data_IF_015509552559
#
_entry.id   IF_015509552559
#
_cell.length_a   1.000
_cell.length_b   1.000
_cell.length_c   1.000
_cell.angle_alpha   90.00
_cell.angle_beta   90.00
_cell.angle_gamma   90.00
#
_symmetry.space_group_name_H-M   'P 1'
#
loop_
_entity.id
_entity.type
_entity.pdbx_description
1 polymer ?
#
# COMPACT_ATOMS: atom_id res chain seq x y z
N UNK A 1 -1.39 58.86 -15.53
CA UNK A 1 -3.33 57.88 -16.04
C UNK A 1 -2.96 56.50 -15.19
N UNK A 2 -3.89 57.14 -14.37
CA UNK A 2 -4.19 55.75 -13.36
C UNK A 2 -5.03 55.15 -13.74
N UNK A 3 -4.46 53.51 -12.66
CA UNK A 3 -5.58 52.44 -13.24
C UNK A 3 -6.28 52.47 -12.89
N UNK A 4 -7.24 52.31 -14.02
CA UNK A 4 -8.99 52.02 -13.07
C UNK A 4 -9.11 50.97 -12.50
N UNK A 5 -9.43 50.51 -11.10
CA UNK A 5 -9.76 49.79 -10.03
C UNK A 5 -11.00 49.01 -10.84
N UNK A 6 -11.45 48.18 -11.26
CA UNK A 6 -12.97 47.64 -11.59
C UNK A 6 -13.31 46.59 -10.65
N UNK A 7 -14.03 47.14 -9.84
CA UNK A 7 -14.87 46.14 -8.91
C UNK A 7 -15.01 44.89 -9.27
N UNK A 8 -14.51 43.83 -8.33
CA UNK A 8 -14.99 41.98 -8.98
C UNK A 8 -16.41 41.90 -8.66
N UNK A 9 -16.93 42.61 -8.60
CA UNK A 9 -18.74 42.21 -7.72
C UNK A 9 -19.34 43.36 -8.74
N UNK A 10 -20.49 42.92 -9.69
CA UNK A 10 -21.63 43.69 -10.41
C UNK A 10 -22.28 44.45 -9.22
N UNK A 11 -22.56 44.11 -8.34
CA UNK A 11 -23.24 44.82 -7.16
C UNK A 11 -22.75 45.72 -6.20
N UNK A 12 -23.36 46.47 -6.36
CA UNK A 12 -22.91 48.01 -5.55
C UNK A 12 -22.80 47.72 -4.02
N UNK A 13 -23.21 47.27 -3.71
CA UNK A 13 -22.74 46.41 -2.07
C UNK A 13 -21.90 45.20 -1.79
N UNK A 14 -21.04 45.51 -1.19
CA UNK A 14 -20.16 44.40 -1.06
C UNK A 14 -20.86 43.27 -0.07
N UNK A 15 -21.62 43.43 0.69
CA UNK A 15 -22.59 42.77 1.31
C UNK A 15 -23.25 42.02 0.96
N UNK A 16 -23.60 42.24 -0.42
CA UNK A 16 -24.87 41.74 -1.49
C UNK A 16 -24.33 40.36 -1.92
N UNK A 17 -24.16 39.40 -1.71
CA UNK A 17 -23.80 37.72 -2.10
C UNK A 17 -24.37 37.59 -3.58
N UNK A 18 -23.82 37.41 -4.86
CA UNK A 18 -24.18 37.03 -6.03
C UNK A 18 -24.94 35.65 -5.69
N UNK A 19 -25.44 35.12 -7.32
CA UNK A 19 -25.93 34.18 -7.68
C UNK A 19 -24.80 32.99 -7.03
N UNK A 20 -23.89 33.12 -7.37
CA UNK A 20 -22.84 32.22 -7.81
C UNK A 20 -22.38 31.79 -6.28
N UNK A 21 -22.08 32.58 -4.77
CA UNK A 21 -21.77 32.69 -4.06
C UNK A 21 -22.96 32.10 -2.70
N UNK A 22 -24.34 32.46 -3.28
CA UNK A 22 -25.22 31.93 -2.63
C UNK A 22 -25.30 30.19 -2.41
N UNK A 23 -25.38 29.55 -4.42
CA UNK A 23 -25.06 28.23 -4.16
C UNK A 23 -24.24 27.69 -3.89
N UNK A 24 -22.73 28.51 -3.36
CA UNK A 24 -21.35 27.72 -2.80
C UNK A 24 -22.02 27.87 -1.21
N UNK A 25 -22.48 28.50 -0.66
CA UNK A 25 -23.01 28.73 0.75
C UNK A 25 -23.87 27.61 0.73
N UNK A 26 -24.93 27.11 -0.23
CA UNK A 26 -26.03 26.46 -0.08
C UNK A 26 -26.02 24.77 -0.26
N UNK A 27 -24.30 24.56 -0.18
CA UNK A 27 -24.13 23.37 -0.53
C UNK A 27 -23.67 22.47 0.77
N UNK A 28 -24.08 21.16 1.31
CA UNK A 28 -23.58 20.84 2.49
C UNK A 28 -22.59 20.36 2.73
N UNK A 29 -21.91 20.65 3.98
CA UNK A 29 -20.31 20.73 3.81
C UNK A 29 -20.28 19.37 4.29
N UNK A 30 -19.32 18.82 3.26
CA UNK A 30 -18.99 17.36 3.05
C UNK A 30 -18.00 16.94 3.77
N UNK A 31 -17.10 17.79 4.63
CA UNK A 31 -16.66 18.01 5.77
C UNK A 31 -17.44 17.03 7.03
N UNK A 32 -18.60 17.53 7.29
CA UNK A 32 -19.42 17.31 8.70
C UNK A 32 -20.55 15.60 8.24
N UNK A 33 -19.73 15.03 7.24
CA UNK A 33 -20.53 13.70 6.68
C UNK A 33 -19.41 12.79 6.59
N UNK A 34 -18.14 12.70 7.04
CA UNK A 34 -17.28 11.83 7.40
C UNK A 34 -17.30 11.25 9.18
N UNK A 35 -18.24 10.51 9.53
CA UNK A 35 -18.64 9.92 10.67
C UNK A 35 -19.89 9.07 10.36
N UNK A 36 -19.89 8.63 9.31
CA UNK A 36 -20.90 7.71 9.31
C UNK A 36 -20.03 5.95 9.61
N UNK A 37 -20.32 5.59 10.94
CA UNK A 37 -20.36 4.29 11.48
C UNK A 37 -21.12 3.84 10.97
N UNK A 38 -21.29 2.99 10.17
CA UNK A 38 -22.40 1.77 9.01
C UNK A 38 -22.90 0.81 10.09
N UNK A 39 -24.12 0.67 9.55
CA UNK A 39 -24.33 -0.33 10.44
C UNK A 39 -24.98 -0.13 11.98
N UNK A 40 -25.86 0.83 12.45
CA UNK A 40 -26.35 1.29 13.60
C UNK A 40 -27.57 0.23 14.16
N UNK A 41 -27.63 -0.34 14.89
CA UNK A 41 -28.48 -1.52 15.77
C UNK A 41 -28.66 -1.08 16.78
N UNK A 42 -29.93 -1.52 17.42
CA UNK A 42 -30.66 -1.45 18.81
C UNK A 42 -29.34 -2.16 19.76
N UNK A 43 -28.51 -3.26 19.07
CA UNK A 43 -27.84 -3.39 19.96
C UNK A 43 -26.38 -2.40 19.84
N UNK A 44 -25.78 -2.30 19.10
CA UNK A 44 -24.79 -1.17 18.74
C UNK A 44 -25.04 0.32 18.36
N UNK A 45 -25.66 1.20 19.33
CA UNK A 45 -26.26 2.40 18.92
C UNK A 45 -24.85 3.47 18.25
N UNK A 46 -23.37 3.06 18.72
CA UNK A 46 -22.69 3.81 18.07
C UNK A 46 -21.86 3.01 16.38
N UNK A 47 -22.37 2.26 15.85
CA UNK A 47 -22.51 1.87 14.99
C UNK A 47 -21.20 0.55 14.73
N UNK A 48 -21.36 -0.37 13.91
CA UNK A 48 -20.74 -1.34 14.32
C UNK A 48 -18.98 -0.60 13.50
N UNK A 49 -18.20 -0.70 14.27
CA UNK A 49 -16.62 0.07 13.64
C UNK A 49 -16.28 -1.65 13.31
N UNK A 50 -15.70 -1.26 11.70
CA UNK A 50 -15.20 -2.75 11.55
C UNK A 50 -13.68 -2.78 12.64
N UNK A 51 -13.36 -3.91 13.10
CA UNK A 51 -12.10 -4.59 13.89
C UNK A 51 -12.07 -5.25 12.54
N UNK A 52 -10.54 -4.98 12.25
CA UNK A 52 -10.14 -5.90 10.98
C UNK A 52 -8.98 -7.07 12.63
N UNK A 53 -10.27 -7.88 12.63
CA UNK A 53 -9.10 -9.11 13.54
C UNK A 53 -7.91 -9.63 12.77
N UNK A 54 -7.28 -10.22 13.05
CA UNK A 54 -6.04 -10.42 12.27
C UNK A 54 -6.55 -12.48 12.17
N UNK A 55 -5.99 -13.02 10.97
CA UNK A 55 -5.80 -14.19 10.81
C UNK A 55 -4.71 -14.98 11.66
N UNK A 56 -4.70 -16.16 12.12
CA UNK A 56 -4.02 -16.87 12.61
C UNK A 56 -2.71 -17.04 12.04
N UNK A 57 -2.79 -16.98 10.70
CA UNK A 57 -1.45 -16.77 10.02
C UNK A 57 -0.41 -15.73 9.81
N UNK A 58 -1.50 -14.34 9.96
CA UNK A 58 -1.24 -13.15 9.94
C UNK A 58 -0.41 -12.80 11.46
N UNK A 59 -0.87 -13.75 12.36
CA UNK A 59 -0.15 -13.69 13.80
C UNK A 59 0.86 -14.64 13.95
N UNK A 60 1.27 -15.38 13.41
CA UNK A 60 1.99 -16.37 13.75
C UNK A 60 3.37 -16.03 12.93
N UNK A 61 3.40 -15.56 11.24
CA UNK A 61 3.97 -14.43 10.56
C UNK A 61 4.67 -13.46 11.80
N UNK A 62 3.71 -12.80 11.45
CA UNK A 62 3.98 -11.49 12.52
C UNK A 62 5.15 -12.69 13.84
N UNK A 63 4.78 -12.82 14.44
CA UNK A 63 5.70 -13.23 16.03
C UNK A 63 7.46 -14.13 15.34
N UNK A 64 6.81 -14.64 14.35
CA UNK A 64 7.97 -15.53 13.65
C UNK A 64 9.05 -15.04 12.63
N UNK A 65 8.12 -13.94 11.69
CA UNK A 65 9.38 -13.77 10.67
C UNK A 65 9.19 -11.93 11.01
N UNK A 66 8.77 -11.86 12.17
CA UNK A 66 8.62 -9.89 12.30
C UNK A 66 7.56 -8.96 10.85
N UNK A 67 6.89 -10.21 10.85
CA UNK A 67 5.92 -9.34 9.14
C UNK A 67 5.07 -8.29 9.84
N UNK A 68 5.16 -7.26 9.57
CA UNK A 68 3.89 -6.48 9.85
C UNK A 68 2.88 -6.41 8.97
N UNK A 69 1.70 -6.89 9.77
CA UNK A 69 0.15 -7.27 8.46
C UNK A 69 -0.49 -5.91 8.48
N UNK A 70 -0.05 -4.75 9.63
CA UNK A 70 -0.81 -3.48 9.23
C UNK A 70 -0.42 -2.60 8.31
N UNK A 71 1.08 -3.04 7.79
CA UNK A 71 1.43 -2.13 6.47
C UNK A 71 1.66 -2.82 5.06
N UNK A 72 1.14 -4.34 5.42
CA UNK A 72 1.68 -5.14 4.24
C UNK A 72 0.67 -6.10 4.39
N UNK A 73 -0.30 -6.67 3.02
CA UNK A 73 -1.32 -7.26 2.93
C UNK A 73 -0.50 -9.22 2.67
N UNK A 74 -0.84 -9.97 3.58
CA UNK A 74 -0.52 -11.33 3.38
C UNK A 74 -1.87 -12.16 1.95
N UNK A 75 -1.24 -12.48 1.24
CA UNK A 75 -2.02 -13.20 -0.01
C UNK A 75 -1.24 -14.44 0.23
N UNK A 76 -2.02 -15.01 0.81
CA UNK A 76 -1.72 -16.79 0.86
C UNK A 76 -2.08 -17.51 -0.68
N UNK A 77 -0.91 -18.50 -1.29
CA UNK A 77 -1.00 -19.01 -2.59
C UNK A 77 -1.86 -18.16 -3.38
N UNK A 78 -1.72 -16.95 -3.87
CA UNK A 78 -3.04 -16.46 -4.76
C UNK A 78 -2.81 -16.66 -6.17
N UNK A 79 -4.06 -17.05 -7.13
CA UNK A 79 -3.96 -17.23 -8.38
C UNK A 79 -2.79 -16.50 -9.26
N UNK A 80 -2.07 -17.26 -10.58
CA UNK A 80 -1.65 -16.89 -11.46
C UNK A 80 -2.02 -15.26 -11.63
N UNK A 81 -3.54 -15.39 -12.24
CA UNK A 81 -4.23 -14.13 -12.60
C UNK A 81 -3.58 -12.85 -11.35
N UNK A 82 -4.08 -13.33 -10.34
CA UNK A 82 -3.88 -12.03 -9.41
C UNK A 82 -2.39 -11.46 -9.09
N UNK A 83 -1.21 -12.78 -9.33
CA UNK A 83 -0.18 -12.54 -10.06
C UNK A 83 0.41 -11.64 -10.84
N UNK A 84 -0.38 -11.63 -12.23
CA UNK A 84 0.09 -10.40 -12.89
C UNK A 84 -0.74 -9.42 -12.75
N UNK A 85 -1.87 -9.25 -12.24
CA UNK A 85 -2.43 -8.29 -12.47
C UNK A 85 -1.95 -7.29 -11.05
N UNK A 86 -1.09 -8.24 -9.70
CA UNK A 86 -0.65 -7.16 -8.85
C UNK A 86 0.92 -6.47 -9.58
N UNK A 87 1.51 -7.55 -10.76
CA UNK A 87 3.02 -7.12 -11.19
C UNK A 87 2.44 -6.18 -11.81
N UNK A 88 1.25 -5.90 -12.63
CA UNK A 88 1.31 -4.51 -13.23
C UNK A 88 0.81 -3.46 -12.66
N UNK A 89 0.55 -3.64 -11.53
CA UNK A 89 -0.22 -2.66 -10.80
C UNK A 89 0.62 -1.48 -9.90
N UNK A 90 1.97 -2.65 -9.34
CA UNK A 90 2.50 -2.14 -8.47
C UNK A 90 3.92 -2.13 -8.64
N UNK A 91 4.58 -3.08 -9.70
CA UNK A 91 5.80 -3.52 -9.96
C UNK A 91 5.81 -2.08 -11.14
N UNK A 92 6.73 -1.46 -11.19
CA UNK A 92 7.76 -0.39 -12.28
C UNK A 92 8.72 -1.02 -13.03
N UNK A 93 7.99 -1.74 -13.91
CA UNK A 93 9.11 -2.60 -14.42
C UNK A 93 8.44 -3.80 -15.72
N UNK A 94 7.09 -4.32 -14.95
CA UNK A 94 6.54 -5.62 -15.15
C UNK A 94 5.68 -5.04 -16.44
N UNK A 95 5.94 -5.79 -17.43
CA UNK A 95 4.74 -5.89 -18.87
C UNK A 95 4.12 -7.01 -19.36
N UNK A 96 3.23 -6.98 -20.32
CA UNK A 96 2.79 -8.74 -20.76
C UNK A 96 3.34 -8.16 -22.14
N UNK A 97 4.32 -9.70 -22.93
CA UNK A 97 4.75 -9.60 -23.82
C UNK A 97 3.38 -10.10 -24.40
N UNK A 98 3.65 -9.84 -26.33
CA UNK A 98 2.68 -10.64 -27.84
C UNK A 98 2.24 -11.93 -27.18
N UNK A 99 3.30 -12.33 -26.55
CA UNK A 99 2.79 -14.31 -26.34
C UNK A 99 2.10 -13.80 -25.13
N UNK A 100 1.36 -13.57 -24.18
CA UNK A 100 0.88 -13.07 -23.02
C UNK A 100 1.89 -13.71 -22.07
N UNK A 101 2.63 -13.74 -21.90
CA UNK A 101 4.22 -13.60 -21.06
C UNK A 101 4.34 -12.42 -19.95
N UNK A 102 4.64 -12.58 -19.07
CA UNK A 102 4.72 -11.56 -17.94
C UNK A 102 6.21 -11.38 -17.78
N UNK A 103 6.94 -10.29 -18.13
CA UNK A 103 8.18 -9.74 -18.27
C UNK A 103 8.21 -8.81 -16.92
N UNK A 104 9.57 -8.51 -16.16
CA UNK A 104 9.51 -8.06 -15.24
C UNK A 104 11.34 -7.43 -15.24
N UNK A 105 11.64 -6.29 -15.39
CA UNK A 105 12.89 -5.67 -15.66
C UNK A 105 13.73 -5.47 -14.21
N UNK A 106 14.88 -5.96 -14.09
CA UNK A 106 15.82 -6.19 -12.53
C UNK A 106 16.52 -5.28 -12.45
N UNK A 107 16.66 -3.95 -13.27
CA UNK A 107 17.46 -3.14 -13.44
C UNK A 107 18.92 -3.33 -13.60
N UNK A 108 20.00 -2.79 -12.76
CA UNK A 108 21.34 -3.31 -12.63
C UNK A 108 22.18 -4.55 -12.22
N UNK A 109 20.80 -5.53 -11.72
CA UNK A 109 21.45 -6.62 -11.03
C UNK A 109 20.55 -7.94 -12.12
N UNK A 110 21.09 -8.15 -13.21
CA UNK A 110 20.51 -9.00 -13.85
C UNK A 110 20.90 -10.17 -14.24
N UNK A 111 21.51 -10.92 -13.09
CA UNK A 111 22.16 -12.09 -12.82
C UNK A 111 22.15 -12.68 -11.26
N UNK A 112 22.73 -13.93 -10.86
CA UNK A 112 23.18 -13.89 -9.87
C UNK A 112 23.89 -13.44 -9.29
N UNK A 113 24.63 -13.38 -7.71
CA UNK A 113 25.11 -12.87 -7.07
C UNK A 113 25.63 -13.70 -6.12
N UNK A 114 26.92 -14.60 -6.64
CA UNK A 114 26.86 -15.85 -6.05
C UNK A 114 28.06 -15.27 -4.61
N UNK A 115 28.51 -14.30 -4.61
CA UNK A 115 28.99 -13.74 -3.05
C UNK A 115 28.62 -13.42 -2.06
N UNK A 116 26.91 -13.28 -2.65
CA UNK A 116 26.15 -12.76 -1.57
C UNK A 116 25.26 -14.09 -0.52
N UNK A 117 25.59 -15.30 -1.61
CA UNK A 117 24.88 -16.21 -0.92
C UNK A 117 25.37 -16.72 0.37
N UNK A 118 24.96 -16.71 1.39
CA UNK A 118 25.41 -17.45 3.10
C UNK A 118 24.57 -18.84 3.53
N UNK A 119 25.53 -19.66 4.29
CA UNK A 119 24.90 -20.49 4.67
C UNK A 119 25.28 -20.69 6.34
N UNK A 120 23.94 -20.52 6.88
CA UNK A 120 24.36 -20.47 8.27
C UNK A 120 25.22 -21.72 8.98
N UNK A 121 26.20 -21.99 9.99
CA UNK A 121 27.09 -22.57 10.33
C UNK A 121 26.33 -23.54 11.63
N UNK A 122 25.27 -23.97 11.52
CA UNK A 122 24.78 -24.71 12.74
C UNK A 122 25.13 -25.80 13.08
N UNK A 123 25.33 -26.63 14.01
CA UNK A 123 25.50 -27.64 14.75
C UNK A 123 25.56 -29.13 14.07
N UNK A 124 23.86 -28.99 13.74
CA UNK A 124 22.97 -29.98 13.15
C UNK A 124 24.21 -30.16 11.88
N UNK A 125 24.37 -29.73 11.21
CA UNK A 125 24.87 -29.72 9.38
C UNK A 125 26.00 -29.07 9.08
N UNK A 126 27.10 -28.61 9.96
CA UNK A 126 28.65 -28.26 9.73
C UNK A 126 29.02 -28.91 9.47
N UNK A 127 29.18 -30.38 9.61
CA UNK A 127 29.99 -31.44 9.16
C UNK A 127 29.71 -31.94 7.55
N UNK A 128 28.37 -31.70 7.21
CA UNK A 128 27.42 -32.36 5.85
C UNK A 128 27.98 -31.36 4.85
N UNK A 129 28.25 -30.01 5.35
CA UNK A 129 28.90 -28.89 4.32
C UNK A 129 30.10 -28.48 3.81
N UNK A 130 30.05 -29.01 2.60
CA UNK A 130 31.91 -28.31 2.11
C UNK A 130 32.10 -27.09 2.23
N UNK A 131 32.66 -26.48 2.96
CA UNK A 131 33.06 -25.37 3.04
C UNK A 131 33.91 -24.52 1.83
N UNK A 132 33.86 -23.43 2.01
CA UNK A 132 34.74 -22.97 0.81
C UNK A 132 34.04 -21.36 0.35
N UNK A 133 34.62 -20.89 -0.91
CA UNK A 133 34.83 -19.29 -1.48
C UNK A 133 32.84 -19.72 -2.23
N UNK A 134 32.48 -21.18 -2.49
CA UNK A 134 31.23 -21.24 -2.73
C UNK A 134 30.08 -21.00 -1.44
N UNK A 135 30.29 -22.02 -0.53
CA UNK A 135 29.68 -22.20 0.59
C UNK A 135 30.44 -21.55 1.82
N UNK A 136 29.90 -20.17 1.32
CA UNK A 136 30.33 -19.12 3.10
C UNK A 136 29.56 -18.81 4.00
N UNK A 137 30.38 -19.54 5.38
CA UNK A 137 29.62 -19.79 6.66
C UNK A 137 28.76 -18.27 7.29
N UNK A 138 27.64 -18.22 7.69
CA UNK A 138 27.57 -16.81 8.68
C UNK A 138 27.07 -17.58 9.82
N UNK A 139 27.09 -16.64 11.45
CA UNK A 139 26.29 -16.92 12.34
C UNK A 139 24.83 -17.14 11.90
N UNK A 140 24.64 -17.45 13.12
CA UNK A 140 23.11 -17.00 13.34
C UNK A 140 22.40 -15.70 14.29
N UNK A 141 23.28 -15.18 14.71
CA UNK A 141 23.13 -13.98 15.06
C UNK A 141 23.71 -12.69 13.96
#
# INVERSE_FOLDING_TARGET
MDPILRAASPYPDPSVKGPRSILQARRPDLRRMISNSVNKTSLHPGGVQPHREHTELEEELHETAHIDYDHVAIIHNPSVAALYEDALVYETGSAITDSGALTAYSGAKTGRSPLDKRIVQEDSSKDDIWWGPVNKPMTTE
#
